data_IF_532841013252
#
_entry.id   IF_532841013252
#
_cell.length_a   1.000
_cell.length_b   1.000
_cell.length_c   1.000
_cell.angle_alpha   90.00
_cell.angle_beta   90.00
_cell.angle_gamma   90.00
#
_symmetry.space_group_name_H-M   'P 1'
#
loop_
_entity.id
_entity.type
_entity.pdbx_description
1 polymer ?
#
# COMPACT_ATOMS: atom_id res chain seq x y z
N UNK A 1 -3.45 15.87 15.01
CA UNK A 1 -2.86 17.31 14.61
C UNK A 1 -3.42 17.29 12.75
N UNK A 2 -3.59 18.41 12.13
CA UNK A 2 -4.46 18.68 11.08
C UNK A 2 -3.12 19.17 10.14
N UNK A 3 -2.79 17.97 9.32
CA UNK A 3 -1.54 18.45 8.13
C UNK A 3 -1.93 19.76 7.28
N UNK A 4 -1.14 20.40 7.17
CA UNK A 4 -1.57 21.10 6.08
C UNK A 4 -1.17 20.61 4.62
N UNK A 5 -2.11 20.45 4.04
CA UNK A 5 -2.24 20.17 2.28
C UNK A 5 -1.38 20.59 1.77
N UNK A 6 -1.37 21.91 2.09
CA UNK A 6 -1.10 23.16 0.75
C UNK A 6 0.59 22.49 1.03
N UNK A 7 1.17 22.71 2.10
CA UNK A 7 2.64 22.44 2.61
C UNK A 7 2.75 21.28 2.04
N UNK A 8 2.17 20.20 2.02
CA UNK A 8 2.35 18.89 1.49
C UNK A 8 2.86 18.71 0.09
N UNK A 9 1.75 19.58 -0.70
CA UNK A 9 2.15 19.41 -2.32
C UNK A 9 3.21 20.49 -2.43
N UNK A 10 3.64 21.79 -1.65
CA UNK A 10 5.03 22.04 -1.96
C UNK A 10 6.18 21.53 -2.03
N UNK A 11 5.89 20.75 -0.43
CA UNK A 11 6.66 19.78 -0.54
C UNK A 11 7.33 18.64 -1.24
N UNK A 12 6.00 17.75 -2.19
CA UNK A 12 5.74 17.42 -3.09
C UNK A 12 6.61 17.76 -4.89
N UNK A 13 6.40 19.04 -4.82
CA UNK A 13 6.99 19.94 -5.56
C UNK A 13 8.75 19.84 -5.35
N UNK A 14 9.23 20.33 -4.31
CA UNK A 14 10.59 20.31 -3.89
C UNK A 14 11.41 18.73 -3.76
N UNK A 15 9.70 17.75 -3.59
CA UNK A 15 10.83 16.40 -3.70
C UNK A 15 11.02 16.02 -4.87
N UNK A 16 10.35 16.35 -6.16
CA UNK A 16 10.14 15.80 -7.52
C UNK A 16 11.60 16.99 -8.31
N UNK A 17 11.62 17.74 -7.36
CA UNK A 17 13.12 18.88 -8.12
C UNK A 17 14.17 18.18 -7.74
N UNK A 18 14.44 17.53 -6.28
CA UNK A 18 15.54 17.15 -6.18
C UNK A 18 16.45 15.73 -7.18
N UNK A 19 17.62 15.33 -6.98
CA UNK A 19 18.03 14.49 -7.98
C UNK A 19 18.67 13.50 -6.72
N UNK A 20 19.19 12.44 -6.88
CA UNK A 20 19.93 11.61 -6.70
C UNK A 20 20.92 12.08 -5.53
N UNK A 21 21.39 13.06 -6.03
CA UNK A 21 23.50 13.10 -5.99
C UNK A 21 22.92 14.83 -4.72
N UNK A 22 21.82 15.12 -4.51
CA UNK A 22 21.17 16.28 -3.67
C UNK A 22 20.34 15.67 -2.44
N UNK A 23 20.05 14.62 -2.91
CA UNK A 23 18.68 14.74 -2.33
C UNK A 23 18.92 14.26 -0.56
N UNK A 24 19.77 13.94 0.12
CA UNK A 24 20.52 13.29 1.05
C UNK A 24 20.70 14.60 2.29
N UNK A 25 21.41 15.36 1.52
CA UNK A 25 21.97 16.73 1.58
C UNK A 25 20.40 18.07 2.00
N UNK A 26 19.82 17.67 0.96
CA UNK A 26 18.18 18.82 1.33
C UNK A 26 17.54 17.87 2.08
N UNK A 27 17.05 16.82 2.07
CA UNK A 27 16.47 16.21 3.14
C UNK A 27 16.92 16.43 4.87
N UNK A 28 18.37 16.31 4.95
CA UNK A 28 18.79 16.45 5.95
C UNK A 28 18.94 18.22 7.39
N UNK A 29 19.15 18.74 5.69
CA UNK A 29 18.71 20.54 6.18
C UNK A 29 17.32 20.67 6.07
N UNK A 30 16.01 20.20 5.48
CA UNK A 30 15.24 20.43 5.78
C UNK A 30 15.00 20.37 7.26
N UNK A 31 15.13 18.84 7.49
CA UNK A 31 15.55 18.20 9.57
C UNK A 31 15.82 19.16 10.36
N UNK A 32 16.99 19.33 9.52
CA UNK A 32 17.49 20.74 11.11
C UNK A 32 16.85 21.98 10.77
N UNK A 33 16.54 22.65 9.64
CA UNK A 33 15.63 23.61 9.62
C UNK A 33 13.97 23.43 10.60
N UNK A 34 14.31 22.45 11.04
CA UNK A 34 12.69 21.80 11.75
C UNK A 34 11.66 21.65 11.15
N UNK A 35 11.61 21.26 9.69
CA UNK A 35 10.32 20.72 8.92
C UNK A 35 9.82 19.40 9.65
N UNK A 36 8.54 19.01 9.84
CA UNK A 36 7.90 18.64 10.19
C UNK A 36 8.03 16.92 9.89
N UNK A 37 8.47 16.14 10.40
CA UNK A 37 8.64 14.69 10.54
C UNK A 37 7.03 14.25 9.62
N UNK A 38 6.05 13.83 10.17
CA UNK A 38 4.77 13.64 9.57
C UNK A 38 4.89 14.12 8.33
N UNK A 39 4.66 15.35 7.95
CA UNK A 39 4.70 16.34 6.42
C UNK A 39 5.70 15.80 5.65
N UNK A 40 6.56 15.56 6.19
CA UNK A 40 7.99 14.68 5.09
C UNK A 40 7.47 13.17 4.46
N UNK A 41 6.93 12.19 5.74
CA UNK A 41 6.82 11.09 5.32
C UNK A 41 5.46 11.51 4.60
N UNK A 42 4.32 11.60 4.58
CA UNK A 42 3.51 11.94 3.90
C UNK A 42 3.63 12.51 2.16
N UNK A 43 4.72 13.55 2.15
CA UNK A 43 4.92 13.78 1.14
C UNK A 43 5.88 12.72 0.15
N UNK A 44 6.94 11.97 0.96
CA UNK A 44 7.60 10.45 -0.01
C UNK A 44 6.15 9.82 -0.06
N UNK A 45 4.90 9.53 0.76
CA UNK A 45 4.24 8.45 0.18
C UNK A 45 3.54 8.80 -0.60
N UNK A 46 3.06 10.08 -0.30
CA UNK A 46 2.08 10.93 -1.72
C UNK A 46 2.80 10.96 -2.87
N UNK A 47 4.08 11.48 -3.44
CA UNK A 47 4.89 11.64 -4.04
C UNK A 47 4.87 10.00 -5.15
N UNK A 48 5.45 9.24 -4.22
CA UNK A 48 5.66 7.84 -4.56
C UNK A 48 4.03 6.57 -5.36
N UNK A 49 3.27 7.73 -5.08
CA UNK A 49 1.71 6.99 -4.84
C UNK A 49 1.42 8.22 -6.79
N UNK A 50 1.85 9.27 -6.51
CA UNK A 50 1.35 10.20 -7.84
C UNK A 50 2.01 9.57 -9.02
N UNK A 51 3.69 9.80 -8.83
CA UNK A 51 4.53 9.47 -10.22
C UNK A 51 5.05 8.55 -10.15
N UNK A 52 4.97 7.32 -9.00
CA UNK A 52 5.99 6.26 -9.65
C UNK A 52 4.44 4.74 -10.18
N UNK A 53 5.35 4.18 -11.15
CA UNK A 53 4.51 2.96 -11.11
C UNK A 53 4.53 1.83 -10.08
N UNK A 54 3.51 1.72 -9.46
CA UNK A 54 3.69 1.05 -7.83
C UNK A 54 2.90 -0.75 -8.13
N UNK A 55 3.26 -1.13 -9.64
CA UNK A 55 2.81 -2.30 -10.35
C UNK A 55 3.74 -3.56 -9.64
N UNK A 56 3.68 -4.67 -9.59
CA UNK A 56 4.58 -5.37 -9.25
C UNK A 56 5.78 -6.20 -10.11
N UNK A 57 5.28 -5.75 -11.62
CA UNK A 57 6.35 -6.14 -12.32
C UNK A 57 7.35 -5.33 -12.64
N UNK A 58 7.79 -4.47 -11.72
CA UNK A 58 8.52 -3.15 -12.19
C UNK A 58 10.12 -3.62 -11.72
N UNK A 59 10.31 -4.40 -10.37
CA UNK A 59 11.25 -4.82 -9.91
C UNK A 59 10.77 -6.30 -9.44
N UNK A 60 11.39 -7.37 -10.37
CA UNK A 60 11.16 -9.03 -9.58
C UNK A 60 10.44 -9.70 -8.76
N UNK A 61 9.03 -8.77 -8.95
CA UNK A 61 7.72 -9.41 -8.31
C UNK A 61 7.45 -8.44 -7.21
N UNK A 62 7.92 -7.11 -6.64
CA UNK A 62 8.11 -6.82 -5.38
C UNK A 62 7.06 -5.21 -5.63
N UNK A 63 6.49 -4.34 -4.64
CA UNK A 63 5.90 -3.26 -4.56
C UNK A 63 7.09 -2.14 -4.76
N UNK A 64 6.93 -0.78 -5.16
CA UNK A 64 7.47 0.26 -4.61
C UNK A 64 8.07 0.42 -3.22
N UNK A 65 9.19 -0.10 -2.91
CA UNK A 65 8.81 -0.15 -1.60
C UNK A 65 9.11 2.11 -0.81
N UNK A 66 8.76 2.94 -2.02
CA UNK A 66 8.84 4.17 -1.88
C UNK A 66 7.38 4.62 -1.67
N UNK A 67 6.37 4.05 -1.77
CA UNK A 67 4.94 4.18 -1.56
C UNK A 67 4.13 3.76 -0.44
N UNK A 68 5.15 2.14 0.19
CA UNK A 68 4.50 1.70 1.35
C UNK A 68 5.86 1.82 2.61
N UNK A 69 6.87 1.84 2.15
CA UNK A 69 8.51 1.51 2.97
C UNK A 69 8.08 3.93 3.57
N UNK A 70 7.62 4.32 3.65
CA UNK A 70 7.27 5.70 4.08
C UNK A 70 6.52 5.59 5.61
N UNK A 71 5.17 4.52 5.15
CA UNK A 71 4.63 4.05 6.49
C UNK A 71 5.22 3.04 7.59
N UNK A 72 5.89 2.09 6.65
CA UNK A 72 6.98 1.23 7.22
C UNK A 72 7.75 1.88 8.26
N UNK A 73 8.75 2.70 7.55
CA UNK A 73 9.86 3.33 8.24
C UNK A 73 9.10 4.54 9.39
N UNK A 74 8.02 5.12 8.77
CA UNK A 74 7.85 5.74 10.04
C UNK A 74 7.31 5.10 11.39
N UNK A 75 6.86 3.82 11.00
CA UNK A 75 6.28 2.63 12.21
C UNK A 75 7.78 2.17 13.02
N UNK A 76 8.57 1.98 12.11
CA UNK A 76 10.27 1.74 12.99
C UNK A 76 10.51 2.62 13.81
N UNK A 77 10.30 4.21 13.26
CA UNK A 77 10.75 5.32 13.89
C UNK A 77 10.25 5.54 15.58
N UNK A 78 8.55 4.94 15.01
CA UNK A 78 7.76 5.16 16.59
C UNK A 78 8.76 4.94 17.94
N UNK A 79 8.85 5.29 18.48
CA UNK A 79 9.68 5.10 19.79
C UNK A 79 10.75 5.34 19.69
N UNK A 80 11.94 5.98 18.74
CA UNK A 80 13.52 6.25 18.50
C UNK A 80 13.46 7.18 18.75
N UNK A 81 15.21 7.23 19.12
CA UNK A 81 15.53 8.22 19.20
C UNK A 81 15.57 9.01 18.02
N UNK A 82 15.94 10.57 18.31
CA UNK A 82 15.83 11.25 17.31
C UNK A 82 16.71 10.88 15.85
N UNK A 83 17.74 10.86 16.73
CA UNK A 83 19.02 10.51 15.31
C UNK A 83 18.48 8.83 14.51
N UNK A 84 17.85 8.29 14.72
CA UNK A 84 17.45 6.91 14.25
C UNK A 84 15.90 7.19 13.37
N UNK A 85 15.07 7.97 14.06
CA UNK A 85 14.07 8.41 13.17
C UNK A 85 14.36 9.09 11.89
N UNK A 86 15.37 10.23 12.07
CA UNK A 86 16.01 11.20 11.10
C UNK A 86 16.65 10.54 9.74
N UNK A 87 17.24 9.15 10.22
CA UNK A 87 17.88 8.89 9.54
C UNK A 87 17.25 7.54 8.60
N UNK A 88 16.23 7.16 9.33
CA UNK A 88 14.91 6.62 8.51
C UNK A 88 14.47 7.25 7.30
N UNK A 89 13.79 8.22 8.09
CA UNK A 89 13.27 9.71 6.84
C UNK A 89 14.38 10.08 5.48
N UNK A 90 15.17 10.40 5.79
CA UNK A 90 16.40 10.91 4.99
C UNK A 90 16.93 9.65 4.17
N UNK A 91 16.91 7.91 4.14
CA UNK A 91 16.57 6.78 3.66
C UNK A 91 15.28 6.58 2.79
N UNK A 92 14.17 6.55 3.67
CA UNK A 92 13.53 6.79 2.82
C UNK A 92 12.64 7.55 1.67
N UNK A 93 12.67 9.18 2.02
CA UNK A 93 13.01 10.05 1.09
C UNK A 93 13.73 9.83 -0.51
N UNK A 94 15.00 9.47 -0.22
CA UNK A 94 16.06 9.36 -1.09
C UNK A 94 15.90 8.01 -1.75
N UNK A 95 14.98 7.26 -1.19
CA UNK A 95 14.55 6.24 -2.06
C UNK A 95 13.70 7.01 -3.15
N UNK A 96 12.55 7.48 -2.79
CA UNK A 96 11.52 8.21 -3.44
C UNK A 96 12.18 8.78 -4.72
N UNK A 97 13.21 10.04 -4.01
CA UNK A 97 14.14 10.21 -5.69
C UNK A 97 14.53 9.33 -6.47
N UNK A 98 15.43 8.67 -5.87
CA UNK A 98 15.47 7.45 -6.35
C UNK A 98 15.19 6.69 -7.68
N UNK A 99 13.76 6.32 -7.20
CA UNK A 99 12.75 6.02 -8.58
C UNK A 99 11.86 6.77 -8.71
N UNK A 100 11.70 7.74 -8.52
CA UNK A 100 11.83 8.95 -9.80
C UNK A 100 12.25 9.08 -10.74
N UNK A 101 13.90 8.84 -10.99
CA UNK A 101 14.73 8.72 -11.88
C UNK A 101 14.76 7.49 -12.44
N UNK A 102 14.45 6.03 -11.76
CA UNK A 102 14.34 4.88 -12.34
C UNK A 102 13.51 4.48 -13.72
N UNK A 103 13.70 4.26 -14.62
CA UNK A 103 13.07 4.14 -15.92
C UNK A 103 11.96 2.69 -15.50
N UNK A 104 12.25 1.76 -14.97
CA UNK A 104 11.46 1.08 -14.17
C UNK A 104 10.23 1.88 -13.48
N UNK A 105 10.21 2.70 -13.07
CA UNK A 105 9.40 3.02 -12.23
C UNK A 105 8.27 4.48 -12.52
N UNK A 106 9.28 5.40 -13.21
CA UNK A 106 9.11 6.69 -13.55
C UNK A 106 9.20 6.92 -15.28
N UNK A 107 8.70 8.25 -15.87
CA UNK A 107 7.63 8.53 -15.36
C UNK A 107 6.52 8.03 -15.29
N UNK A 108 5.27 8.07 -14.13
CA UNK A 108 4.22 7.57 -14.59
C UNK A 108 3.24 8.19 -13.83
N UNK A 109 1.72 8.65 -14.08
CA UNK A 109 0.76 9.33 -13.47
C UNK A 109 -0.47 8.39 -13.17
N UNK A 110 -0.55 8.21 -11.94
CA UNK A 110 -2.08 7.30 -11.87
C UNK A 110 -3.22 7.80 -12.32
N UNK A 111 -3.85 7.21 -13.35
CA UNK A 111 -4.74 7.87 -14.43
C UNK A 111 -6.13 7.98 -12.91
N UNK A 112 -6.65 9.00 -13.53
CA UNK A 112 -8.34 9.06 -13.05
C UNK A 112 -8.98 7.09 -13.67
N UNK A 113 -10.09 6.56 -13.03
CA UNK A 113 -10.20 5.42 -12.95
C UNK A 113 -12.36 6.08 -12.87
N UNK A 114 -12.30 5.30 -13.67
CA UNK A 114 -14.16 5.20 -14.05
C UNK A 114 -14.86 3.93 -13.17
N UNK A 115 -15.98 4.58 -12.48
CA UNK A 115 -16.57 2.76 -11.66
C UNK A 115 -17.26 2.31 -12.26
N UNK A 116 -16.76 1.09 -12.62
CA UNK A 116 -17.46 0.11 -13.43
C UNK A 116 -18.65 -1.25 -12.33
N UNK A 117 -19.79 -1.31 -12.61
CA UNK A 117 -20.97 -1.81 -11.80
C UNK A 117 -21.26 -2.82 -12.49
N UNK A 118 -21.63 -4.16 -11.69
CA UNK A 118 -22.69 -5.41 -11.53
C UNK A 118 -23.78 -4.94 -11.82
N UNK A 119 -24.94 -6.27 -11.71
CA UNK A 119 -26.23 -5.86 -11.49
C UNK A 119 -26.19 -5.79 -10.22
N UNK A 120 -25.22 -5.98 -8.89
CA UNK A 120 -25.60 -5.95 -8.30
C UNK A 120 -24.25 -5.83 -6.82
N UNK A 121 -24.25 -5.16 -5.76
CA UNK A 121 -23.35 -5.24 -5.38
C UNK A 121 -21.97 -6.47 -4.66
N UNK A 122 -22.90 -7.75 -4.60
CA UNK A 122 -22.56 -9.13 -4.57
C UNK A 122 -21.31 -9.69 -5.96
N UNK A 123 -22.20 -9.15 -6.87
CA UNK A 123 -21.53 -9.60 -8.00
C UNK A 123 -20.07 -8.67 -8.64
N UNK A 124 -20.21 -7.65 -8.10
CA UNK A 124 -19.22 -6.73 -8.30
C UNK A 124 -18.08 -6.98 -7.16
N UNK A 125 -18.52 -7.51 -6.15
CA UNK A 125 -17.21 -7.92 -5.02
C UNK A 125 -16.50 -9.34 -5.87
N UNK A 126 -17.65 -10.26 -6.78
CA UNK A 126 -17.48 -11.84 -6.68
C UNK A 126 -16.37 -11.39 -8.49
N UNK A 127 -16.72 -10.48 -9.11
CA UNK A 127 -16.28 -9.98 -10.26
C UNK A 127 -14.49 -9.20 -10.06
N UNK A 128 -14.70 -8.57 -8.75
CA UNK A 128 -13.39 -7.59 -8.51
C UNK A 128 -12.26 -8.83 -7.94
N UNK A 129 -12.79 -9.83 -6.79
CA UNK A 129 -11.87 -11.22 -6.91
C UNK A 129 -11.63 -12.03 -8.03
N UNK A 130 -12.20 -12.24 -8.71
CA UNK A 130 -12.20 -12.34 -10.13
C UNK A 130 -11.06 -12.00 -10.95
N UNK A 131 -11.05 -10.59 -11.16
CA UNK A 131 -10.04 -9.84 -11.84
C UNK A 131 -9.09 -9.53 -11.07
N UNK A 132 -8.40 -9.76 -9.85
CA UNK A 132 -7.33 -10.23 -9.54
C UNK A 132 -6.93 -11.49 -9.17
N UNK A 133 -7.42 -12.39 -9.60
CA UNK A 133 -6.81 -13.73 -9.15
C UNK A 133 -6.73 -14.19 -10.96
N UNK A 134 -7.43 -13.23 -11.76
CA UNK A 134 -6.48 -13.27 -13.06
C UNK A 134 -5.50 -12.23 -13.74
N UNK A 135 -5.20 -10.78 -12.49
CA UNK A 135 -4.09 -10.18 -12.55
C UNK A 135 -4.51 -9.40 -13.32
N UNK A 136 -6.01 -8.95 -13.53
CA UNK A 136 -6.60 -7.91 -14.34
C UNK A 136 -6.78 -6.49 -12.97
N UNK A 137 -5.25 -5.93 -13.42
CA UNK A 137 -5.76 -4.41 -12.54
C UNK A 137 -6.27 -3.32 -12.90
N UNK A 138 -6.22 -3.25 -14.43
CA UNK A 138 -7.11 -2.33 -14.81
C UNK A 138 -8.70 -2.43 -14.34
N UNK A 139 -9.59 -3.45 -14.98
CA UNK A 139 -10.75 -3.88 -14.34
C UNK A 139 -11.08 -4.04 -12.95
N UNK A 140 -9.70 -4.83 -12.07
CA UNK A 140 -9.96 -3.85 -10.60
C UNK A 140 -10.19 -3.02 -10.30
N UNK A 141 -9.69 -2.30 -11.02
CA UNK A 141 -9.40 -0.54 -10.46
C UNK A 141 -10.39 -0.06 -10.53
N UNK A 142 -11.38 -0.12 -11.61
CA UNK A 142 -12.43 0.81 -12.25
C UNK A 142 -13.93 -0.14 -10.81
N UNK A 143 -13.68 -1.55 -10.88
CA UNK A 143 -14.46 -1.88 -10.14
C UNK A 143 -14.45 -1.86 -8.87
N UNK A 144 -13.33 -1.42 -7.95
CA UNK A 144 -12.77 -0.55 -6.95
C UNK A 144 -13.82 0.71 -6.48
N UNK A 145 -13.46 1.73 -7.85
CA UNK A 145 -14.00 3.08 -7.41
C UNK A 145 -15.32 2.62 -7.42
N UNK A 146 -16.03 1.74 -8.16
CA UNK A 146 -17.47 1.44 -7.84
C UNK A 146 -17.89 1.01 -6.17
N UNK A 147 -17.18 -0.10 -5.77
CA UNK A 147 -17.36 -0.52 -4.44
C UNK A 147 -16.81 0.63 -3.32
N UNK A 148 -15.86 1.79 -3.85
CA UNK A 148 -15.59 2.56 -2.59
C UNK A 148 -16.88 3.51 -2.38
N UNK A 149 -17.58 3.86 -3.57
CA UNK A 149 -19.00 4.88 -3.55
C UNK A 149 -20.23 3.83 -2.88
N UNK A 150 -20.16 2.98 -2.95
CA UNK A 150 -21.38 1.63 -2.87
C UNK A 150 -21.27 0.98 -1.31
N UNK A 151 -19.85 0.74 -0.87
CA UNK A 151 -19.93 0.21 0.07
C UNK A 151 -19.78 1.30 1.41
N UNK A 152 -20.24 1.03 2.84
CA UNK A 152 -19.90 1.80 3.88
C UNK A 152 -18.01 1.37 3.91
N UNK A 153 -17.29 2.42 4.38
CA UNK A 153 -16.06 2.44 4.14
C UNK A 153 -15.27 1.40 5.04
N UNK A 154 -15.68 0.86 6.23
CA UNK A 154 -14.93 -0.67 7.38
C UNK A 154 -15.40 -1.80 5.95
N UNK A 155 -16.35 -2.06 5.40
CA UNK A 155 -16.70 -2.98 4.58
C UNK A 155 -15.72 -3.33 3.65
N UNK A 156 -15.77 -2.20 2.72
CA UNK A 156 -14.65 -1.99 1.56
C UNK A 156 -13.06 -1.86 2.31
N UNK A 157 -13.12 -1.67 3.49
CA UNK A 157 -11.49 -2.36 3.97
C UNK A 157 -11.65 -3.00 4.42
N UNK A 158 -12.36 -3.77 5.15
CA UNK A 158 -12.28 -5.79 5.21
C UNK A 158 -12.14 -6.01 3.91
N UNK A 159 -12.49 -5.73 2.71
CA UNK A 159 -12.72 -6.59 1.58
C UNK A 159 -11.66 -6.58 0.87
N UNK A 160 -10.65 -4.99 1.02
CA UNK A 160 -9.66 -5.02 0.80
C UNK A 160 -8.64 -5.81 1.38
N UNK A 161 -8.67 -5.91 2.71
CA UNK A 161 -7.63 -6.67 3.62
C UNK A 161 -7.71 -8.00 3.36
N UNK A 162 -9.15 -8.84 3.25
CA UNK A 162 -9.62 -10.14 2.67
C UNK A 162 -9.22 -10.29 1.58
N UNK A 163 -9.11 -9.36 0.18
CA UNK A 163 -8.40 -9.79 -0.65
C UNK A 163 -6.87 -10.01 -0.58
N UNK A 164 -6.19 -9.34 0.09
CA UNK A 164 -4.87 -9.11 0.25
C UNK A 164 -4.46 -10.77 1.29
N UNK A 165 -5.32 -11.03 2.17
CA UNK A 165 -5.15 -12.13 2.27
C UNK A 165 -5.42 -13.75 2.55
N UNK A 166 -6.25 -13.46 0.82
CA UNK A 166 -5.98 -14.44 0.28
C UNK A 166 -5.08 -14.53 -0.79
N UNK A 167 -4.45 -13.57 -1.29
CA UNK A 167 -2.98 -13.54 -2.06
C UNK A 167 -1.81 -13.69 -1.35
N UNK A 168 -1.48 -13.68 0.41
CA UNK A 168 -0.84 -14.09 0.94
C UNK A 168 0.21 -15.12 0.83
N UNK A 169 -0.98 -16.34 1.06
CA UNK A 169 0.41 -17.28 0.53
C UNK A 169 1.50 -17.51 -0.69
N UNK A 170 0.88 -16.62 -1.31
CA UNK A 170 2.06 -16.61 -2.31
C UNK A 170 2.79 -15.19 -2.31
N UNK A 171 2.91 -14.39 -1.67
CA UNK A 171 3.52 -13.09 -1.64
C UNK A 171 2.59 -12.13 -0.35
N UNK A 172 3.50 -11.85 0.88
CA UNK A 172 3.03 -11.46 1.78
C UNK A 172 2.70 -10.14 1.73
N UNK A 173 3.08 -9.08 0.40
CA UNK A 173 2.42 -8.03 0.20
C UNK A 173 1.91 -7.72 -0.31
N UNK A 174 1.22 -9.08 -0.45
CA UNK A 174 -0.81 -8.43 -1.00
C UNK A 174 -1.45 -7.92 0.05
N UNK A 175 -1.15 -8.14 1.73
CA UNK A 175 -1.65 -7.97 2.82
C UNK A 175 -0.25 -7.12 3.55
N UNK A 176 0.53 -7.09 3.38
CA UNK A 176 0.84 -5.52 3.63
C UNK A 176 1.01 -4.33 3.45
N UNK A 177 0.89 -4.49 2.07
CA UNK A 177 1.01 -3.08 1.06
C UNK A 177 -0.95 -2.78 1.72
N UNK A 178 -1.77 -3.02 1.58
CA UNK A 178 -2.91 -2.35 2.02
C UNK A 178 -2.75 -1.86 3.33
N UNK A 179 -2.38 -2.35 4.30
CA UNK A 179 -2.48 -2.26 5.75
C UNK A 179 -1.44 -1.05 5.94
N UNK A 180 -0.06 -1.16 5.20
CA UNK A 180 0.64 0.07 5.24
C UNK A 180 0.01 1.33 4.81
N UNK A 181 -0.73 1.43 3.60
CA UNK A 181 -1.25 2.44 2.93
C UNK A 181 -2.58 2.83 4.23
N UNK A 182 -3.52 1.93 5.01
CA UNK A 182 -4.15 2.37 5.36
C UNK A 182 -3.63 3.26 7.27
N UNK A 183 -2.25 2.79 7.06
CA UNK A 183 -2.12 3.57 8.10
C UNK A 183 -1.33 5.42 7.24
N UNK A 184 -1.05 5.10 6.55
CA UNK A 184 -0.66 6.64 5.82
C UNK A 184 -2.13 7.33 5.52
N UNK A 185 -3.44 6.28 4.87
CA UNK A 185 -4.54 7.02 4.98
C UNK A 185 -5.03 7.78 6.16
N UNK A 186 -5.29 7.29 7.79
CA UNK A 186 -5.09 7.61 9.01
C UNK A 186 -4.29 9.14 8.91
N UNK A 187 -2.94 8.97 8.57
CA UNK A 187 -2.76 10.51 8.96
C UNK A 187 -3.01 11.38 7.83
N UNK A 188 -3.47 10.96 6.49
CA UNK A 188 -3.64 11.71 5.45
C UNK A 188 -5.08 12.69 5.16
N UNK A 189 -5.51 11.58 5.65
CA UNK A 189 -6.91 11.46 5.43
C UNK A 189 -7.90 10.27 4.26
N UNK A 190 -8.88 10.04 4.09
CA UNK A 190 -9.35 9.18 3.25
C UNK A 190 -9.26 9.05 2.03
N UNK A 191 -9.60 11.19 1.05
CA UNK A 191 -9.95 11.23 0.16
C UNK A 191 -8.78 11.25 -0.33
N UNK A 192 -6.86 11.55 0.17
CA UNK A 192 -6.02 11.79 -0.48
C UNK A 192 -5.19 10.43 -0.25
N UNK A 193 -5.37 9.56 0.55
CA UNK A 193 -4.96 8.04 1.11
C UNK A 193 -5.67 7.15 0.01
N UNK A 194 -6.25 7.12 -0.65
CA UNK A 194 -7.28 6.54 -1.16
C UNK A 194 -6.46 6.10 -2.70
N UNK A 195 -5.91 6.89 -3.34
CA UNK A 195 -5.20 6.19 -4.22
C UNK A 195 -3.83 5.11 -3.56
N UNK A 196 -3.50 4.76 -2.24
CA UNK A 196 -2.22 3.99 -1.42
C UNK A 196 -2.95 2.77 -2.00
N UNK A 197 -4.51 3.19 -1.26
CA UNK A 197 -5.40 1.67 -1.37
C UNK A 197 -5.79 0.96 -3.07
N UNK A 198 -5.81 2.20 -3.69
CA UNK A 198 -5.96 1.51 -5.45
C UNK A 198 -4.39 0.61 -6.07
N UNK A 199 -3.25 1.25 -5.22
CA UNK A 199 -2.05 0.54 -5.80
C UNK A 199 -2.08 -0.99 -5.14
N UNK A 200 -2.56 -0.80 -3.78
CA UNK A 200 -2.38 -2.10 -3.07
C UNK A 200 -3.36 -3.21 -3.81
N UNK A 201 -4.85 -2.54 -4.60
CA UNK A 201 -5.19 -3.55 -4.96
C UNK A 201 -4.07 -3.80 -6.26
N UNK A 202 -4.16 -2.99 -7.12
CA UNK A 202 -3.08 -3.33 -8.41
C UNK A 202 -1.73 -3.99 -8.68
N UNK A 203 -1.47 -3.68 -7.17
CA UNK A 203 -0.32 -4.93 -6.95
C UNK A 203 -0.67 -6.30 -6.69
N UNK A 204 -2.12 -6.42 -6.01
CA UNK A 204 -2.28 -7.88 -6.02
C UNK A 204 -3.46 -8.58 -7.28
N UNK A 205 -3.82 -7.52 -8.13
CA UNK A 205 -4.17 -7.63 -9.03
C UNK A 205 -2.92 -7.82 -10.49
N UNK A 206 -1.65 -7.44 -9.95
CA UNK A 206 -0.51 -7.53 -11.29
C UNK A 206 -0.18 -8.36 -12.13
N UNK A 207 -0.46 -9.83 -11.70
CA UNK A 207 -0.22 -11.11 -12.36
C UNK A 207 -1.46 -12.03 -11.72
N UNK A 208 -2.03 -13.18 -12.87
CA UNK A 208 -2.51 -14.39 -12.19
C UNK A 208 -1.91 -15.12 -10.86
N UNK A 209 -2.28 -15.36 -9.70
CA UNK A 209 -1.62 -16.15 -8.29
C UNK A 209 -1.89 -17.32 -8.22
N UNK A 210 -1.49 -18.26 -8.02
CA UNK A 210 -1.71 -19.86 -7.64
C UNK A 210 -2.39 -19.30 -6.03
N UNK A 211 -3.27 -19.83 -6.01
CA UNK A 211 -4.96 -19.30 -4.95
C UNK A 211 -4.72 -20.96 -4.30
N UNK A 212 -4.40 -22.68 -4.71
CA UNK A 212 -4.43 -23.11 -4.50
C UNK A 212 -4.19 -23.62 -2.85
N UNK A 213 -3.57 -23.18 -2.50
CA UNK A 213 -2.92 -23.10 -1.17
C UNK A 213 -3.75 -22.23 0.01
N UNK A 214 -4.10 -21.10 -0.65
CA UNK A 214 -5.17 -20.44 0.19
C UNK A 214 -6.83 -21.25 0.19
N UNK A 215 -7.39 -22.09 -0.79
CA UNK A 215 -8.67 -22.96 -1.19
C UNK A 215 -8.26 -23.79 -0.43
N UNK A 216 -7.10 -24.49 -0.01
CA UNK A 216 -6.75 -25.76 0.59
C UNK A 216 -7.05 -25.46 1.90
N UNK A 217 -6.35 -24.32 2.47
CA UNK A 217 -6.65 -23.56 4.05
C UNK A 217 -7.76 -23.43 4.31
N UNK A 218 -8.82 -22.81 3.38
CA UNK A 218 -10.04 -22.30 3.96
C UNK A 218 -11.25 -23.75 4.10
N UNK A 219 -10.75 -24.66 2.77
CA UNK A 219 -11.74 -26.30 2.90
C UNK A 219 -10.88 -27.18 4.20
N UNK A 220 -9.62 -27.19 4.27
CA UNK A 220 -9.52 -27.50 5.60
C UNK A 220 -9.63 -27.24 7.00
N UNK A 221 -10.22 -25.71 7.13
CA UNK A 221 -10.29 -24.74 8.12
C UNK A 221 -11.66 -25.38 8.30
N UNK A 222 -13.08 -25.68 7.34
CA UNK A 222 -14.18 -25.91 7.46
C UNK A 222 -14.10 -27.37 7.68
N UNK A 223 -13.41 -28.45 7.46
CA UNK A 223 -13.22 -29.54 7.53
C UNK A 223 -13.07 -30.12 9.05
N UNK A 224 -12.24 -29.50 9.64
CA UNK A 224 -12.39 -29.50 10.95
C UNK A 224 -12.68 -28.63 12.07
N UNK A 225 -13.89 -27.80 11.52
CA UNK A 225 -14.66 -27.30 12.28
C UNK A 225 -13.82 -25.69 12.72
N UNK A 226 -12.85 -25.11 12.60
CA UNK A 226 -12.56 -24.26 12.84
C UNK A 226 -12.34 -23.07 12.53
N UNK A 227 -13.26 -22.77 11.82
CA UNK A 227 -14.08 -21.81 11.17
C UNK A 227 -14.07 -20.47 12.29
N UNK A 228 -14.16 -20.80 13.25
CA UNK A 228 -14.63 -19.69 14.61
C UNK A 228 -12.95 -19.59 15.09
N UNK A 229 -11.53 -20.12 14.24
CA UNK A 229 -10.55 -20.30 15.61
C UNK A 229 -10.08 -21.50 16.00
N UNK A 230 -9.30 -22.10 16.13
CA UNK A 230 -8.76 -23.09 16.85
C UNK A 230 -8.87 -22.82 18.44
N UNK A 231 -8.97 -24.15 18.94
CA UNK A 231 -9.34 -23.79 20.71
C UNK A 231 -7.76 -23.57 20.86
N UNK A 232 -7.77 -22.52 22.02
CA UNK A 232 -6.58 -22.20 22.69
C UNK A 232 -5.77 -23.42 23.62
N UNK A 233 -4.90 -23.85 22.34
CA UNK A 233 -3.92 -24.80 23.22
C UNK A 233 -2.77 -24.67 23.53
N UNK A 234 -1.94 -24.84 24.71
CA UNK A 234 -0.59 -24.80 24.92
C UNK A 234 0.12 -24.85 23.92
N UNK A 235 1.60 -24.75 23.74
CA UNK A 235 2.41 -24.91 22.98
C UNK A 235 2.53 -26.96 23.15
N UNK A 236 2.08 -28.11 21.41
CA UNK A 236 2.36 -29.33 21.78
C UNK A 236 3.46 -29.41 20.74
N UNK A 237 4.86 -29.37 21.29
CA UNK A 237 5.63 -29.47 20.19
C UNK A 237 6.38 -30.98 19.48
N UNK A 238 5.40 -31.71 20.45
CA UNK A 238 5.12 -33.33 19.89
C UNK A 238 4.46 -33.54 18.91
N UNK A 239 3.36 -32.34 18.68
CA UNK A 239 2.63 -32.68 17.00
C UNK A 239 2.77 -31.90 16.28
N UNK A 240 4.10 -30.98 16.29
CA UNK A 240 4.45 -30.03 15.12
C UNK A 240 5.63 -31.11 14.22
#
# INVERSE_FOLDING_TARGET
MTLNLSAVDERIEWLCALRPENAVEAIATALADGADEDELWVTGALTATRFLNNQARNLLGFVTHAMIGCEDARRLASGQQRRTRHLLLVQALYQVVCDLYDPCFAPYELQRYWPTRERSTAENIAQLRSDVRFGEYMRADHRLAALEQDLPREVFVDLLLEIGLEGMTCDDHTLITPVLALGMVELVGWEQGYDMLRWALRYSASFPRDFAAYDRAVDLRRRYGLEQGAPLCGLQPERV
#
